data_IF_315121044241
#
_entry.id   IF_315121044241
#
_cell.length_a   1.000
_cell.length_b   1.000
_cell.length_c   1.000
_cell.angle_alpha   90.00
_cell.angle_beta   90.00
_cell.angle_gamma   90.00
#
_symmetry.space_group_name_H-M   'P 1'
#
loop_
_entity.id
_entity.type
_entity.pdbx_description
1 polymer ?
#
# COMPACT_ATOMS: atom_id res chain seq x y z
N UNK A 1 -2.00 17.59 -60.29
CA UNK A 1 -2.91 17.30 -59.53
C UNK A 1 -2.32 17.37 -58.16
N UNK A 2 -2.98 18.31 -57.42
CA UNK A 2 -2.62 19.22 -55.69
C UNK A 2 -3.26 18.09 -54.88
N UNK A 3 -2.59 18.17 -54.14
CA UNK A 3 -3.93 17.22 -53.07
C UNK A 3 -4.18 17.70 -51.92
N UNK A 4 -5.63 17.90 -51.80
CA UNK A 4 -6.03 18.86 -50.45
C UNK A 4 -5.69 18.70 -49.21
N UNK A 5 -5.09 19.87 -48.36
CA UNK A 5 -4.69 19.31 -47.09
C UNK A 5 -5.73 18.52 -46.53
N UNK A 6 -5.93 17.76 -46.02
CA UNK A 6 -6.71 17.20 -44.81
C UNK A 6 -6.42 17.77 -43.67
N UNK A 7 -7.61 18.90 -43.17
CA UNK A 7 -7.88 19.69 -42.82
C UNK A 7 -8.13 18.27 -41.30
N UNK A 8 -7.22 17.88 -40.09
CA UNK A 8 -7.48 17.42 -38.85
C UNK A 8 -8.01 18.14 -38.05
N UNK A 9 -9.61 17.80 -38.13
CA UNK A 9 -10.55 18.37 -36.68
C UNK A 9 -9.93 17.41 -35.44
N UNK A 10 -8.95 17.76 -34.61
CA UNK A 10 -8.66 17.42 -33.74
C UNK A 10 -9.96 17.08 -32.77
N UNK A 11 -10.42 15.77 -32.69
CA UNK A 11 -11.49 15.89 -31.81
C UNK A 11 -10.62 15.76 -30.30
N UNK A 12 -10.93 16.34 -29.54
CA UNK A 12 -10.46 16.38 -28.12
C UNK A 12 -11.15 15.84 -27.76
N UNK A 13 -10.56 14.48 -27.85
CA UNK A 13 -11.38 13.00 -26.70
C UNK A 13 -10.79 13.07 -25.80
N UNK A 14 -12.37 13.52 -24.86
CA UNK A 14 -12.76 13.66 -23.33
C UNK A 14 -11.17 12.97 -22.94
N UNK A 15 -10.64 13.38 -21.64
CA UNK A 15 -9.67 12.54 -21.32
C UNK A 15 -10.41 12.11 -20.26
N UNK A 16 -11.20 11.43 -20.25
CA UNK A 16 -12.23 10.62 -19.31
C UNK A 16 -11.80 8.77 -19.58
N UNK A 17 -11.48 8.52 -18.72
CA UNK A 17 -11.83 6.80 -18.12
C UNK A 17 -13.05 6.17 -18.51
N UNK A 18 -12.57 5.30 -19.52
CA UNK A 18 -13.81 4.60 -20.16
C UNK A 18 -14.33 3.39 -19.04
N UNK A 19 -13.13 2.93 -18.62
CA UNK A 19 -13.92 1.96 -17.12
C UNK A 19 -12.82 2.24 -15.99
N UNK A 20 -14.39 2.62 -15.29
CA UNK A 20 -14.07 3.27 -13.74
C UNK A 20 -13.64 2.44 -13.05
N UNK A 21 -13.24 2.79 -11.68
CA UNK A 21 -13.29 1.68 -10.54
C UNK A 21 -14.83 1.85 -10.28
N UNK A 22 -15.42 2.79 -10.03
CA UNK A 22 -17.28 2.73 -9.96
C UNK A 22 -18.20 1.68 -10.90
N UNK A 23 -17.57 1.72 -11.71
CA UNK A 23 -18.68 1.08 -12.50
C UNK A 23 -17.79 -0.62 -12.55
N UNK A 24 -16.91 -1.06 -12.26
CA UNK A 24 -16.56 -2.47 -11.94
C UNK A 24 -17.08 -2.58 -10.36
N UNK A 25 -17.08 -1.83 -9.50
CA UNK A 25 -18.01 -2.40 -8.12
C UNK A 25 -19.30 -2.30 -8.43
N UNK A 26 -20.35 -1.01 -8.96
CA UNK A 26 -21.82 -1.77 -9.80
C UNK A 26 -21.70 -2.69 -10.01
N UNK A 27 -21.06 -3.27 -11.13
CA UNK A 27 -20.76 -4.56 -12.13
C UNK A 27 -20.99 -5.86 -11.13
N UNK A 28 -20.14 -6.08 -9.89
CA UNK A 28 -19.54 -6.81 -9.61
C UNK A 28 -20.67 -6.97 -8.09
N UNK A 29 -21.12 -5.84 -7.22
CA UNK A 29 -22.07 -6.11 -6.43
C UNK A 29 -23.53 -7.10 -7.31
N UNK A 30 -23.83 -6.18 -8.31
CA UNK A 30 -24.56 -6.55 -8.87
C UNK A 30 -24.58 -8.16 -9.35
N UNK A 31 -23.47 -8.63 -9.47
CA UNK A 31 -23.51 -9.74 -9.99
C UNK A 31 -23.61 -10.78 -8.46
N UNK A 32 -23.41 -10.29 -7.58
CA UNK A 32 -23.02 -10.61 -6.72
C UNK A 32 -24.68 -10.54 -5.73
N UNK A 33 -25.83 -10.18 -6.11
CA UNK A 33 -26.66 -9.63 -5.50
C UNK A 33 -26.45 -8.79 -4.33
N UNK A 34 -25.21 -7.82 -4.19
CA UNK A 34 -24.98 -7.10 -3.05
C UNK A 34 -25.11 -5.75 -3.23
N UNK A 35 -25.53 -4.91 -2.02
CA UNK A 35 -25.74 -3.33 -2.28
C UNK A 35 -24.00 -2.92 -1.80
N UNK A 36 -23.32 -2.05 -2.48
CA UNK A 36 -21.98 -1.27 -1.75
C UNK A 36 -22.15 -1.03 -0.26
N UNK A 37 -23.17 -0.56 0.43
CA UNK A 37 -23.36 0.00 1.50
C UNK A 37 -23.16 -1.67 2.37
N UNK A 38 -23.98 -2.30 1.76
CA UNK A 38 -23.57 -4.20 2.67
C UNK A 38 -22.18 -4.43 3.02
N UNK A 39 -21.00 -3.87 2.18
CA UNK A 39 -20.14 -4.28 2.76
C UNK A 39 -19.36 -3.92 3.78
N UNK A 40 -20.37 -2.87 4.63
CA UNK A 40 -19.75 -1.96 5.85
C UNK A 40 -18.08 -1.35 5.75
N UNK A 41 -17.87 -0.67 4.66
CA UNK A 41 -16.29 -0.83 4.61
C UNK A 41 -16.23 0.09 5.27
N UNK A 42 -15.30 1.08 6.09
CA UNK A 42 -15.01 1.92 6.97
C UNK A 42 -13.99 2.78 5.78
N UNK A 43 -14.28 4.45 5.75
CA UNK A 43 -13.05 4.97 5.78
C UNK A 43 -11.40 4.86 6.02
N UNK A 44 -11.21 4.30 6.53
CA UNK A 44 -9.55 3.86 7.21
C UNK A 44 -9.62 2.45 7.18
N UNK A 45 -8.76 2.26 5.78
CA UNK A 45 -8.76 0.51 5.80
C UNK A 45 -7.11 0.72 6.23
N UNK A 46 -7.09 -0.50 7.05
CA UNK A 46 -5.69 -0.93 7.20
C UNK A 46 -5.45 -2.45 5.91
N UNK A 47 -4.63 -2.51 5.06
CA UNK A 47 -4.20 -2.95 3.69
C UNK A 47 -2.95 -4.02 4.66
N UNK A 48 -3.00 -5.43 3.80
CA UNK A 48 -1.38 -6.07 4.28
C UNK A 48 -1.45 -7.29 3.33
N UNK A 49 -0.27 -7.32 2.79
CA UNK A 49 -0.11 -8.57 1.29
C UNK A 49 0.29 -9.84 2.38
N UNK A 50 0.36 -9.98 3.25
CA UNK A 50 0.38 -11.41 4.20
C UNK A 50 -1.15 -11.30 4.78
N UNK A 51 -2.07 -12.73 4.51
CA UNK A 51 -3.23 -12.94 4.97
C UNK A 51 -2.92 -13.13 6.77
N UNK A 52 -1.55 -13.64 6.87
CA UNK A 52 -1.79 -13.97 8.77
C UNK A 52 -1.93 -12.78 9.49
N UNK A 53 -1.11 -11.57 8.66
CA UNK A 53 -1.08 -10.36 9.26
C UNK A 53 -2.78 -10.22 9.03
N UNK A 54 -3.25 -9.88 8.25
CA UNK A 54 -4.46 -9.03 8.28
C UNK A 54 -5.46 -10.25 9.54
N UNK A 55 -5.58 -11.31 9.47
CA UNK A 55 -6.26 -12.28 10.25
C UNK A 55 -6.10 -11.97 11.77
N UNK A 56 -4.46 -12.06 11.96
CA UNK A 56 -4.19 -11.55 13.44
C UNK A 56 -4.67 -10.13 13.80
N UNK A 57 -4.77 -9.20 12.76
CA UNK A 57 -5.47 -7.81 13.03
C UNK A 57 -6.51 -7.55 13.53
N UNK A 58 -7.65 -8.39 12.60
CA UNK A 58 -9.04 -8.38 12.74
C UNK A 58 -9.15 -9.15 14.09
N UNK A 59 -8.70 -10.25 14.47
CA UNK A 59 -8.72 -11.08 15.78
C UNK A 59 -8.46 -9.69 16.47
N UNK A 60 -7.46 -9.19 16.48
CA UNK A 60 -6.97 -8.52 18.02
C UNK A 60 -8.04 -7.64 18.47
N UNK A 61 -9.01 -7.28 17.13
CA UNK A 61 -9.95 -5.91 17.53
C UNK A 61 -11.61 -6.71 17.42
N UNK A 62 -11.58 -7.92 17.08
CA UNK A 62 -12.85 -8.29 17.15
C UNK A 62 -13.49 -8.18 15.64
N UNK A 63 -12.93 -7.77 14.65
CA UNK A 63 -13.13 -7.69 13.49
C UNK A 63 -14.19 -8.91 12.56
N UNK A 64 -15.05 -8.93 12.11
CA UNK A 64 -15.91 -9.85 11.30
C UNK A 64 -15.54 -9.84 10.11
N UNK A 65 -15.63 -10.72 9.03
CA UNK A 65 -15.31 -10.56 7.87
C UNK A 65 -16.90 -10.22 6.95
N UNK A 66 -16.26 -9.22 6.02
CA UNK A 66 -17.58 -8.99 5.49
C UNK A 66 -17.80 -9.63 4.37
N UNK A 67 -18.70 -10.21 4.51
CA UNK A 67 -19.82 -11.49 3.32
C UNK A 67 -19.92 -11.12 1.88
N UNK A 68 -20.23 -9.99 1.70
CA UNK A 68 -21.12 -8.98 0.72
C UNK A 68 -19.59 -8.44 -0.06
N UNK A 69 -17.93 -8.98 0.70
CA UNK A 69 -16.80 -8.52 -0.44
C UNK A 69 -16.42 -9.25 -1.51
N UNK A 70 -16.83 -9.00 -2.73
CA UNK A 70 -16.45 -10.53 -3.82
C UNK A 70 -15.03 -10.90 -4.11
N UNK A 71 -14.05 -10.47 -3.48
CA UNK A 71 -12.26 -10.75 -3.65
C UNK A 71 -12.75 -11.98 -2.14
N UNK A 72 -13.02 -13.19 -2.19
CA UNK A 72 -12.82 -14.33 -1.71
C UNK A 72 -11.42 -14.31 -1.16
N UNK A 73 -10.55 -14.33 -2.05
CA UNK A 73 -8.72 -14.44 -2.10
C UNK A 73 -8.54 -13.44 -1.36
N UNK A 74 -8.58 -12.36 -1.08
CA UNK A 74 -8.70 -11.29 -0.50
C UNK A 74 -9.33 -10.70 0.29
N UNK A 75 -9.52 -11.43 1.30
CA UNK A 75 -10.74 -11.14 2.58
C UNK A 75 -10.97 -9.52 3.04
N UNK A 76 -11.86 -8.79 2.97
CA UNK A 76 -11.87 -7.85 3.74
C UNK A 76 -13.07 -8.40 5.13
N UNK A 77 -12.38 -7.46 6.24
CA UNK A 77 -12.74 -7.70 7.65
C UNK A 77 -13.05 -6.15 7.88
N UNK A 78 -14.20 -6.11 9.29
CA UNK A 78 -14.98 -4.48 9.40
C UNK A 78 -14.87 -4.91 10.81
N UNK A 79 -14.00 -4.28 11.34
CA UNK A 79 -14.26 -3.97 13.12
C UNK A 79 -14.15 -2.05 13.34
N UNK A 80 -13.53 -2.52 14.92
CA UNK A 80 -13.47 -1.15 15.80
C UNK A 80 -12.21 -0.66 16.38
N UNK A 81 -11.85 -0.08 16.30
CA UNK A 81 -10.50 0.19 17.18
C UNK A 81 -10.77 1.25 18.12
N UNK A 82 -10.70 1.23 19.58
CA UNK A 82 -11.08 2.47 20.06
C UNK A 82 -12.40 3.67 19.69
N UNK A 83 -13.35 3.29 19.53
CA UNK A 83 -14.35 3.85 18.66
C UNK A 83 -14.33 4.18 17.60
N UNK A 84 -13.25 4.15 16.57
CA UNK A 84 -12.93 4.41 14.82
C UNK A 84 -13.35 3.13 14.27
N UNK A 85 -13.99 2.91 13.80
CA UNK A 85 -14.27 1.75 12.70
C UNK A 85 -13.13 1.81 11.69
N UNK A 86 -12.78 0.66 11.38
CA UNK A 86 -11.30 -0.12 10.25
C UNK A 86 -12.05 -0.98 9.68
N UNK A 87 -11.45 -0.80 8.68
CA UNK A 87 -11.63 -2.54 7.39
C UNK A 87 -10.03 -2.95 7.23
N UNK A 88 -9.88 -3.80 7.69
CA UNK A 88 -8.91 -4.90 7.61
C UNK A 88 -8.67 -5.79 6.28
N UNK A 89 -8.02 -5.33 5.17
CA UNK A 89 -8.13 -6.47 3.87
C UNK A 89 -6.88 -7.03 3.46
N UNK A 90 -7.00 -7.97 3.05
CA UNK A 90 -5.76 -8.46 2.34
C UNK A 90 -5.42 -8.03 0.73
N UNK A 91 -4.30 -7.54 0.80
CA UNK A 91 -3.97 -7.12 -0.44
C UNK A 91 -3.28 -8.16 -1.79
N UNK A 92 -3.23 -8.44 -2.75
CA UNK A 92 -2.46 -9.70 -4.24
C UNK A 92 -1.47 -8.24 -3.93
N UNK A 93 -0.05 -9.32 -3.92
CA UNK A 93 1.26 -8.60 -4.16
C UNK A 93 1.10 -8.15 -5.71
N UNK A 94 2.33 -7.49 -5.43
CA UNK A 94 2.59 -6.47 -7.00
C UNK A 94 1.97 -4.82 -7.26
N UNK A 95 2.44 -4.06 -7.39
CA UNK A 95 1.86 -2.92 -7.88
C UNK A 95 0.62 -2.60 -8.60
N UNK A 96 0.46 -3.53 -9.58
CA UNK A 96 -1.20 -3.00 -10.63
C UNK A 96 -1.88 -4.12 -9.73
N UNK A 97 -1.74 -4.88 -9.11
CA UNK A 97 -2.75 -6.08 -8.57
C UNK A 97 -3.15 -5.30 -7.18
N UNK A 98 -2.25 -4.77 -6.26
CA UNK A 98 -3.14 -3.71 -5.00
C UNK A 98 -3.59 -2.53 -5.36
N UNK A 99 -2.85 -1.78 -6.58
CA UNK A 99 -4.07 -0.90 -6.99
C UNK A 99 -4.93 -1.11 -7.73
N UNK A 100 -5.50 -1.84 -8.13
CA UNK A 100 -6.43 -2.10 -8.97
C UNK A 100 -7.67 -2.87 -7.27
N UNK A 101 -7.40 -3.72 -6.30
CA UNK A 101 -7.90 -3.42 -5.33
C UNK A 101 -8.53 -1.96 -4.52
N UNK A 102 -7.09 -1.60 -4.34
CA UNK A 102 -7.28 0.21 -3.90
C UNK A 102 -8.10 0.53 -4.39
N UNK A 103 -8.47 1.14 -5.73
CA UNK A 103 -9.21 1.44 -6.95
C UNK A 103 -10.94 1.48 -6.33
N UNK A 104 -11.03 -0.07 -6.38
CA UNK A 104 -12.36 -0.52 -5.97
C UNK A 104 -13.11 -0.10 -4.53
N UNK A 105 -11.75 0.06 -3.67
CA UNK A 105 -12.00 0.40 -1.76
C UNK A 105 -12.09 1.83 -1.93
N UNK A 106 -11.93 2.14 -2.64
CA UNK A 106 -11.83 4.32 -2.56
C UNK A 106 -13.16 4.10 -3.53
N UNK A 107 -13.50 3.83 -4.76
CA UNK A 107 -14.86 3.47 -4.99
C UNK A 107 -16.00 3.10 -4.24
N UNK A 108 -15.77 2.58 -3.05
CA UNK A 108 -16.15 2.37 -2.03
C UNK A 108 -16.57 2.75 -0.77
N UNK A 109 -15.69 3.91 -1.20
CA UNK A 109 -15.92 4.88 -0.05
C UNK A 109 -14.35 4.98 1.00
N UNK A 110 -13.60 4.36 0.80
CA UNK A 110 -12.27 4.37 1.59
C UNK A 110 -11.84 5.39 1.57
N UNK A 111 -11.24 6.17 2.45
CA UNK A 111 -9.73 7.58 1.77
C UNK A 111 -8.68 7.69 2.82
N UNK A 112 -8.49 6.58 3.64
CA UNK A 112 -7.21 6.49 4.90
C UNK A 112 -6.96 4.93 4.44
N UNK A 113 -5.85 5.05 3.79
CA UNK A 113 -4.62 3.56 3.60
C UNK A 113 -3.85 3.79 4.53
N UNK A 114 -3.38 2.37 5.41
CA UNK A 114 -1.99 2.12 5.86
C UNK A 114 -1.59 1.05 5.65
N UNK A 115 -0.72 0.95 4.79
CA UNK A 115 -0.17 -0.47 4.54
C UNK A 115 0.51 -1.26 5.76
N UNK A 116 0.40 -2.21 5.97
CA UNK A 116 1.83 -3.24 6.84
C UNK A 116 2.25 -4.50 5.83
N UNK A 117 3.42 -4.19 5.46
CA UNK A 117 3.95 -4.81 4.90
C UNK A 117 5.26 -5.05 5.35
N UNK A 118 6.19 -6.03 4.19
CA UNK A 118 7.34 -6.48 4.55
C UNK A 118 8.33 -5.53 3.39
N UNK A 119 9.56 -5.48 3.44
CA UNK A 119 10.94 -4.95 2.98
C UNK A 119 12.28 -5.72 2.97
N UNK A 120 12.65 -5.88 1.57
CA UNK A 120 14.04 -5.94 1.91
C UNK A 120 14.74 -4.60 2.22
N UNK A 121 15.88 -4.76 3.74
CA UNK A 121 16.65 -4.13 3.83
C UNK A 121 17.98 -3.73 3.11
N UNK A 122 18.46 -2.33 2.26
CA UNK A 122 19.97 -2.31 1.43
C UNK A 122 20.95 -1.54 2.58
N UNK A 123 20.44 -1.22 3.65
CA UNK A 123 20.95 -0.65 4.82
C UNK A 123 21.67 -1.37 6.31
N UNK A 124 22.95 -1.37 6.52
CA UNK A 124 23.61 -2.50 7.07
C UNK A 124 22.97 -2.10 8.29
N UNK A 125 22.21 -0.61 8.87
CA UNK A 125 21.87 -0.52 10.62
C UNK A 125 20.21 -0.97 10.95
N UNK A 126 19.72 -1.38 9.06
CA UNK A 126 18.55 -1.69 8.93
C UNK A 126 18.60 -2.99 9.52
N UNK A 127 18.71 -3.67 10.23
CA UNK A 127 18.35 -5.54 10.06
C UNK A 127 16.96 -6.38 10.33
N UNK A 128 16.63 -7.46 10.01
CA UNK A 128 15.55 -8.17 9.87
C UNK A 128 14.44 -7.47 11.61
N UNK A 129 13.59 -7.16 11.20
CA UNK A 129 12.73 -6.56 12.12
C UNK A 129 12.21 -5.07 12.72
N UNK A 130 13.41 -4.89 12.03
CA UNK A 130 13.65 -3.17 11.83
C UNK A 130 12.57 -2.82 10.76
N UNK A 131 11.68 -1.48 11.50
CA UNK A 131 10.80 -1.04 10.31
C UNK A 131 11.43 0.46 9.50
N UNK A 132 10.19 0.21 8.73
CA UNK A 132 10.50 1.53 7.34
C UNK A 132 9.05 2.02 7.65
N UNK A 133 9.15 3.30 7.75
CA UNK A 133 7.96 4.27 6.77
C UNK A 133 8.72 5.15 6.40
N UNK A 134 8.20 4.99 4.95
CA UNK A 134 8.21 5.49 3.19
C UNK A 134 8.41 6.55 3.05
N UNK A 135 8.96 7.70 2.90
CA UNK A 135 8.47 9.16 3.06
C UNK A 135 8.93 9.69 1.54
N UNK A 136 9.17 9.33 0.77
CA UNK A 136 9.54 9.00 -0.59
C UNK A 136 9.95 8.18 -1.35
N UNK A 137 9.92 7.39 -2.65
CA UNK A 137 9.70 6.81 -3.54
C UNK A 137 10.83 6.93 -4.86
N UNK A 138 11.79 5.93 -5.33
CA UNK A 138 12.16 5.82 -6.33
C UNK A 138 11.11 4.71 -6.74
N UNK A 139 10.54 5.02 -8.26
CA UNK A 139 9.99 4.32 -9.20
C UNK A 139 10.56 3.07 -9.79
N UNK A 140 10.86 1.80 -9.82
CA UNK A 140 10.90 0.95 -10.93
C UNK A 140 9.83 -0.04 -10.76
N UNK A 141 8.46 0.42 -11.45
CA UNK A 141 6.93 -0.10 -11.09
C UNK A 141 6.88 0.46 -12.48
N UNK A 142 5.67 -0.44 -13.08
CA UNK A 142 4.85 0.25 -14.11
C UNK A 142 3.87 0.64 -14.36
N UNK A 143 3.21 0.48 -12.79
CA UNK A 143 2.39 1.11 -12.50
C UNK A 143 1.64 2.62 -12.20
N UNK A 144 2.47 3.35 -11.53
CA UNK A 144 2.77 4.65 -10.84
C UNK A 144 2.78 5.58 -12.09
N UNK A 145 3.79 5.23 -13.02
CA UNK A 145 3.33 6.41 -14.47
C UNK A 145 2.04 6.43 -15.05
N UNK A 146 0.94 5.72 -14.82
CA UNK A 146 0.06 5.50 -14.83
C UNK A 146 -1.20 6.41 -14.31
N UNK A 147 -0.49 6.85 -13.11
CA UNK A 147 -1.30 7.82 -11.96
C UNK A 147 -0.44 9.28 -11.68
N UNK A 148 0.77 9.21 -12.24
CA UNK A 148 1.34 10.72 -12.13
C UNK A 148 2.38 10.28 -12.85
N UNK A 149 2.99 12.02 -13.97
CA UNK A 149 4.30 11.98 -14.51
C UNK A 149 5.34 11.69 -14.04
N UNK A 150 6.55 11.14 -14.59
CA UNK A 150 8.01 10.94 -13.73
C UNK A 150 8.21 12.12 -12.78
N UNK A 151 7.97 13.47 -13.12
CA UNK A 151 8.04 14.51 -12.67
C UNK A 151 7.76 15.20 -11.35
N UNK A 152 6.64 13.95 -10.90
CA UNK A 152 5.86 14.71 -9.70
C UNK A 152 6.44 13.65 -8.84
N UNK A 153 6.89 14.55 -7.45
CA UNK A 153 7.37 13.42 -6.41
C UNK A 153 6.34 12.79 -5.49
N UNK A 154 6.54 11.93 -5.66
CA UNK A 154 5.59 10.93 -4.64
C UNK A 154 6.04 10.86 -3.18
N UNK A 155 4.62 10.88 -2.26
CA UNK A 155 5.17 11.12 -1.36
C UNK A 155 3.90 10.68 -0.19
N UNK A 156 4.06 10.04 0.90
CA UNK A 156 2.89 9.73 1.73
C UNK A 156 1.92 10.72 2.10
N UNK A 157 0.69 10.61 2.78
CA UNK A 157 0.14 11.59 3.82
C UNK A 157 1.11 11.94 5.42
N UNK A 158 1.24 13.33 4.73
CA UNK A 158 1.88 13.68 6.08
C UNK A 158 1.65 13.49 7.27
N UNK A 159 0.38 13.57 7.35
CA UNK A 159 -0.40 13.36 8.58
C UNK A 159 -0.39 12.09 9.55
N UNK A 160 -0.29 10.51 8.34
CA UNK A 160 -0.32 9.51 8.66
C UNK A 160 1.39 9.21 9.30
N UNK A 161 2.15 9.70 8.08
CA UNK A 161 3.35 9.73 8.99
C UNK A 161 3.67 9.62 10.19
N UNK A 162 3.05 10.90 10.51
CA UNK A 162 3.38 11.34 11.86
C UNK A 162 2.43 10.31 12.95
N UNK A 163 1.72 10.14 12.55
CA UNK A 163 0.84 9.38 13.55
C UNK A 163 1.28 8.01 13.76
N UNK A 164 2.25 7.25 12.63
CA UNK A 164 3.15 6.26 12.70
C UNK A 164 4.31 6.12 13.46
N UNK A 165 4.65 7.27 13.33
CA UNK A 165 6.13 7.79 13.58
C UNK A 165 5.47 7.96 15.58
N UNK A 166 4.65 8.47 15.96
CA UNK A 166 3.91 8.79 17.61
C UNK A 166 3.46 7.81 17.86
N UNK A 167 3.10 6.57 16.80
CA UNK A 167 2.81 5.19 17.64
C UNK A 167 4.08 4.16 17.47
N UNK A 168 4.97 4.27 17.29
CA UNK A 168 6.17 3.42 17.14
C UNK A 168 7.13 4.05 18.30
N UNK A 169 7.19 5.29 18.59
CA UNK A 169 7.80 5.81 19.60
C UNK A 169 7.26 4.98 20.73
N UNK A 170 5.41 5.48 20.84
CA UNK A 170 4.70 4.96 21.78
C UNK A 170 4.83 3.48 22.28
N UNK A 171 5.05 2.42 21.08
CA UNK A 171 5.33 0.92 21.29
C UNK A 171 6.60 0.59 21.92
N UNK A 172 7.37 1.28 21.30
CA UNK A 172 8.92 1.08 21.34
C UNK A 172 9.70 0.36 20.30
N UNK A 173 8.74 0.34 19.03
CA UNK A 173 9.14 0.51 18.11
C UNK A 173 10.49 0.68 17.37
N UNK A 174 11.53 0.30 16.69
CA UNK A 174 12.07 0.85 15.64
C UNK A 174 12.22 1.07 14.78
N UNK A 175 11.84 2.16 14.09
CA UNK A 175 11.91 2.39 12.52
C UNK A 175 12.81 3.29 12.09
N UNK A 176 12.40 3.43 10.75
CA UNK A 176 13.62 4.60 10.12
C UNK A 176 12.50 5.37 8.95
N UNK A 177 12.81 6.44 8.83
CA UNK A 177 12.09 7.20 7.96
C UNK A 177 12.71 7.56 6.60
N UNK A 178 12.41 7.38 5.30
CA UNK A 178 13.87 8.00 4.11
C UNK A 178 12.72 7.34 2.72
N UNK A 179 13.67 7.31 1.96
CA UNK A 179 12.96 6.48 0.92
C UNK A 179 13.27 5.63 0.46
N UNK A 180 12.59 4.60 -0.11
CA UNK A 180 12.24 3.13 -0.47
C UNK A 180 12.11 3.22 -1.79
N UNK A 181 13.02 2.29 -2.31
CA UNK A 181 12.72 1.70 -4.02
C UNK A 181 11.20 0.87 -4.26
N UNK A 182 10.74 0.97 -5.22
CA UNK A 182 9.86 -0.18 -5.55
C UNK A 182 9.89 -0.58 -6.78
N UNK A 183 9.86 -2.31 -6.76
CA UNK A 183 10.06 -2.64 -8.34
C UNK A 183 9.04 -3.78 -8.31
N UNK A 184 9.04 -4.13 -9.78
CA UNK A 184 8.22 -5.43 -10.58
C UNK A 184 9.06 -6.06 -10.63
N UNK A 185 10.12 -6.09 -10.07
CA UNK A 185 10.88 -7.37 -10.84
C UNK A 185 12.25 -7.75 -9.50
N UNK A 186 11.49 -8.18 -8.62
CA UNK A 186 12.29 -8.80 -7.10
C UNK A 186 13.60 -9.80 -7.60
N UNK A 187 13.36 -10.57 -8.22
CA UNK A 187 14.76 -11.41 -8.84
C UNK A 187 15.82 -10.48 -9.83
N UNK A 188 15.34 -9.07 -9.81
CA UNK A 188 16.11 -8.43 -10.72
C UNK A 188 17.22 -7.15 -10.39
N UNK A 189 16.69 -7.51 -8.83
CA UNK A 189 17.69 -6.39 -7.83
C UNK A 189 18.99 -6.52 -7.65
N UNK A 190 19.84 -6.31 -9.10
CA UNK A 190 21.07 -6.05 -9.10
C UNK A 190 21.98 -5.53 -8.32
N UNK A 191 23.20 -6.29 -7.56
CA UNK A 191 24.30 -5.88 -6.83
C UNK A 191 24.70 -4.53 -7.13
N UNK A 192 24.64 -4.16 -8.29
CA UNK A 192 25.51 -2.65 -8.39
C UNK A 192 24.03 -1.51 -8.23
N UNK A 193 22.99 -2.23 -8.46
CA UNK A 193 21.47 -1.29 -7.90
C UNK A 193 21.62 -0.68 -6.76
N UNK A 194 21.67 -2.34 -5.80
CA UNK A 194 21.51 -2.36 -4.47
C UNK A 194 22.42 -1.24 -3.31
N UNK A 195 24.23 -1.40 -4.42
CA UNK A 195 24.97 -0.45 -3.88
C UNK A 195 24.46 0.71 -4.38
N UNK A 196 24.08 1.03 -5.29
CA UNK A 196 23.93 3.02 -5.68
C UNK A 196 22.93 3.30 -4.59
N UNK A 197 21.97 2.69 -4.58
CA UNK A 197 20.73 2.82 -3.80
C UNK A 197 21.15 3.29 -2.13
N UNK A 198 21.70 2.34 -1.67
CA UNK A 198 22.32 2.43 -0.35
C UNK A 198 22.98 3.40 -0.19
N UNK A 199 24.23 3.99 -1.27
CA UNK A 199 24.49 5.23 -1.06
C UNK A 199 23.93 6.10 -1.12
N UNK A 200 22.62 6.26 -1.63
CA UNK A 200 21.87 7.26 -1.70
C UNK A 200 20.73 6.96 -0.60
N UNK A 201 20.87 6.51 0.56
CA UNK A 201 20.25 6.59 2.32
C UNK A 201 18.77 5.93 1.56
N UNK A 202 18.52 4.83 0.47
CA UNK A 202 17.53 4.62 0.62
C UNK A 202 17.53 3.57 1.27
N UNK A 203 16.20 2.89 1.89
CA UNK A 203 15.89 2.23 4.00
C UNK A 203 16.06 0.85 2.81
N UNK A 204 15.23 0.59 1.72
CA UNK A 204 15.25 -0.80 1.39
C UNK A 204 13.82 -0.48 -0.07
N UNK A 205 13.55 -2.05 -0.64
CA UNK A 205 13.00 -2.47 -1.45
C UNK A 205 11.77 -3.11 -1.03
N UNK A 206 10.64 -2.97 -2.09
CA UNK A 206 9.49 -3.10 -2.12
C UNK A 206 8.58 -3.28 -3.49
N UNK A 207 7.70 -4.02 -3.44
CA UNK A 207 6.50 -3.82 -4.85
C UNK A 207 5.43 -3.10 -4.81
N UNK A 208 5.32 -2.52 -4.35
CA UNK A 208 4.21 -1.40 -4.11
C UNK A 208 3.87 -0.05 -3.54
N UNK A 209 4.72 -0.11 -2.53
CA UNK A 209 4.89 1.44 -2.33
C UNK A 209 4.68 2.91 -3.25
N UNK A 210 5.10 2.77 -4.14
CA UNK A 210 4.93 3.80 -5.05
C UNK A 210 4.13 4.38 -5.49
N UNK A 211 3.64 3.11 -6.44
CA UNK A 211 2.31 2.72 -6.86
C UNK A 211 1.10 3.48 -6.18
N UNK A 212 1.06 2.87 -4.70
CA UNK A 212 0.12 3.03 -3.69
C UNK A 212 0.12 4.75 -3.01
N UNK A 213 1.24 5.17 -3.27
CA UNK A 213 1.10 6.40 -2.91
C UNK A 213 0.85 7.72 -4.01
N UNK A 214 0.95 7.12 -5.59
CA UNK A 214 0.85 7.53 -6.64
C UNK A 214 -0.83 7.70 -7.12
N UNK A 215 -1.29 6.38 -6.65
CA UNK A 215 -3.25 6.28 -6.19
C UNK A 215 -3.65 7.49 -5.56
N UNK A 216 -2.63 7.57 -4.28
CA UNK A 216 -3.23 8.29 -3.15
C UNK A 216 -3.30 9.64 -3.60
N UNK A 217 -1.83 10.24 -4.23
CA UNK A 217 -1.84 11.78 -4.63
C UNK A 217 -3.28 11.86 -6.16
N UNK A 218 -2.88 10.93 -6.99
CA UNK A 218 -4.35 11.14 -8.06
C UNK A 218 -5.97 10.96 -7.53
N UNK A 219 -5.94 10.10 -6.51
CA UNK A 219 -7.71 10.00 -6.42
C UNK A 219 -7.87 11.11 -4.86
N UNK A 220 -6.76 11.78 -4.77
CA UNK A 220 -6.93 12.32 -3.69
C UNK A 220 -7.32 11.52 -2.12
N UNK A 221 -6.93 10.80 -1.93
CA UNK A 221 -7.13 9.76 -0.46
C UNK A 221 -5.62 9.71 -0.02
N UNK A 222 -5.46 9.60 1.55
CA UNK A 222 -4.50 9.78 2.07
C UNK A 222 -3.68 8.24 2.49
N UNK A 223 -2.52 7.76 1.75
CA UNK A 223 -1.62 6.29 1.93
C UNK A 223 -0.76 6.52 2.76
N UNK A 224 0.05 5.67 3.53
CA UNK A 224 1.16 6.03 4.02
C UNK A 224 1.31 4.15 4.43
N UNK A 225 2.47 3.68 4.29
CA UNK A 225 3.37 2.09 4.27
C UNK A 225 4.21 2.18 5.67
N UNK A 226 3.61 0.95 6.33
CA UNK A 226 4.50 1.09 7.76
C UNK A 226 5.26 -0.44 7.47
N UNK A 227 6.78 -0.45 7.13
CA UNK A 227 7.38 -1.74 6.15
C UNK A 227 7.92 -2.59 7.22
N UNK A 228 7.91 -4.23 7.65
CA UNK A 228 8.42 -4.88 8.42
C UNK A 228 9.80 -4.90 7.41
N UNK A 229 11.53 -5.24 7.51
CA UNK A 229 12.39 -5.53 7.75
C UNK A 229 12.61 -7.23 7.39
N UNK A 230 12.40 -7.64 6.05
CA UNK A 230 12.37 -9.02 5.89
C UNK A 230 13.10 -10.07 5.64
N UNK A 231 14.11 -9.25 4.96
CA UNK A 231 15.41 -10.23 4.45
C UNK A 231 16.43 -8.38 4.30
N UNK A 232 17.76 -8.86 4.28
CA UNK A 232 18.75 -8.13 4.00
C UNK A 232 19.18 -8.25 2.85
N UNK A 233 20.00 -7.47 2.21
CA UNK A 233 20.25 -7.03 0.82
C UNK A 233 22.19 -6.68 0.48
N UNK A 234 22.09 -6.03 1.73
CA UNK A 234 23.31 -4.93 1.06
C UNK A 234 24.90 -5.46 1.61
N UNK A 235 24.56 -6.83 1.59
CA UNK A 235 25.53 -8.01 1.01
C UNK A 235 24.93 -9.57 0.45
N UNK A 236 25.28 -10.33 0.97
CA UNK A 236 25.18 -11.53 1.15
C UNK A 236 23.22 -11.36 1.08
N UNK A 237 22.37 -12.22 0.35
CA UNK A 237 20.83 -12.28 0.40
C UNK A 237 20.35 -13.17 2.33
N UNK A 238 20.40 -12.30 2.89
CA UNK A 238 20.17 -13.18 4.02
C UNK A 238 18.43 -12.89 4.21
N UNK A 239 17.82 -13.94 4.15
CA UNK A 239 16.08 -14.11 4.11
C UNK A 239 16.41 -14.48 5.62
N UNK A 240 14.48 -14.13 5.90
CA UNK A 240 14.29 -13.98 7.30
C UNK A 240 12.54 -14.61 7.08
N UNK A 241 11.88 -15.06 6.06
CA UNK A 241 10.91 -15.37 5.69
C UNK A 241 10.46 -16.58 6.42
N UNK A 242 9.51 -16.78 7.49
CA UNK A 242 8.87 -17.58 7.86
C UNK A 242 9.57 -17.80 9.46
N UNK A 243 10.43 -17.33 10.26
CA UNK A 243 11.63 -17.30 11.18
C UNK A 243 10.62 -16.61 12.42
N UNK A 244 11.11 -16.92 13.26
CA UNK A 244 10.31 -16.46 14.63
C UNK A 244 10.49 -15.06 14.84
N UNK A 245 11.99 -14.42 14.87
CA UNK A 245 12.15 -13.36 14.55
C UNK A 245 10.61 -12.29 14.00
N UNK A 246 10.84 -12.66 12.95
CA UNK A 246 10.39 -12.11 11.77
C UNK A 246 8.50 -12.04 12.05
N UNK A 247 8.27 -12.67 12.74
CA UNK A 247 6.44 -13.12 13.29
C UNK A 247 6.72 -12.45 14.18
N UNK A 248 7.33 -11.87 15.21
CA UNK A 248 7.51 -11.04 16.62
C UNK A 248 7.43 -9.67 16.18
N UNK A 249 8.37 -9.47 14.98
CA UNK A 249 8.27 -7.75 14.53
C UNK A 249 7.40 -7.60 14.13
N UNK A 250 6.41 -8.35 13.09
CA UNK A 250 5.33 -8.32 12.81
C UNK A 250 4.13 -7.88 13.80
N UNK A 251 4.52 -9.10 14.97
CA UNK A 251 3.25 -8.73 15.45
C UNK A 251 3.40 -6.98 16.87
N UNK A 252 4.32 -6.97 17.03
CA UNK A 252 4.93 -5.33 16.97
C UNK A 252 4.63 -4.51 15.93
N UNK A 253 4.57 -4.27 15.04
CA UNK A 253 4.06 -3.22 13.87
C UNK A 253 2.76 -3.58 13.92
N UNK A 254 1.79 -4.78 13.90
CA UNK A 254 0.51 -4.95 14.16
C UNK A 254 0.30 -3.88 15.19
N UNK A 255 0.68 -3.47 16.38
CA UNK A 255 0.00 -2.66 17.63
C UNK A 255 0.56 -1.55 17.13
N UNK A 256 1.82 -0.81 16.39
CA UNK A 256 1.83 -0.06 15.80
C UNK A 256 0.93 0.98 15.38
N UNK A 257 0.47 0.10 14.07
CA UNK A 257 -0.50 0.36 13.24
C UNK A 257 -2.33 0.34 13.43
N UNK A 258 -2.29 -0.56 14.91
CA UNK A 258 -3.21 -0.14 15.50
C UNK A 258 -3.66 0.95 16.28
N UNK A 259 -2.67 1.30 17.14
CA UNK A 259 -2.50 2.68 18.14
C UNK A 259 -2.10 4.00 16.81
N UNK A 260 -1.51 3.91 15.55
CA UNK A 260 -2.08 5.30 14.79
C UNK A 260 -2.89 5.15 14.21
N UNK A 261 -3.74 4.31 14.06
CA UNK A 261 -5.42 3.89 13.61
C UNK A 261 -6.37 4.87 14.56
N UNK A 262 -6.03 4.64 15.62
CA UNK A 262 -6.57 5.61 17.03
C UNK A 262 -6.59 7.31 17.02
N UNK A 263 -5.63 7.60 16.39
CA UNK A 263 -5.16 9.09 16.18
C UNK A 263 -5.91 9.46 15.00
N UNK A 264 -6.66 8.88 14.02
CA UNK A 264 -6.67 9.45 12.96
C UNK A 264 -8.22 9.83 12.92
N UNK A 265 -8.71 10.85 12.30
CA UNK A 265 -9.79 11.30 12.07
C UNK A 265 -10.14 11.18 10.54
N UNK A 266 -11.00 10.87 10.29
CA UNK A 266 -12.58 10.87 9.37
C UNK A 266 -12.83 12.01 9.06
#
# INVERSE_FOLDING_TARGET
MLAKPMTGRHFLIPMSERFTPRAAVEFWASRHGVSVDQLGLSPIVVGSWDLRTVKSLAKTVGAEPSPSWWWPRFPLYNGEVRGRMVSFVSLPLGAPATVMVMEELIACGARVFLGLGLAGSVQPEAPVGTCFIPTSCIREEGTSPHYLSSEEGIRPAPRLVRALEKARVKKGVTAYTGPIWTTDAPYREMVTTIENYRLRDVLGVDMETSAMYALGVYRNVEVCNFLVVSDELWRDWKPAFGSPELAEALKRAEKVVLEAVTTLRT
#
